data_IF_506613994752
#
_entry.id   IF_506613994752
#
_cell.length_a   1.000
_cell.length_b   1.000
_cell.length_c   1.000
_cell.angle_alpha   90.00
_cell.angle_beta   90.00
_cell.angle_gamma   90.00
#
_symmetry.space_group_name_H-M   'P 1'
#
loop_
_entity.id
_entity.type
_entity.pdbx_description
1 polymer ?
#
# COMPACT_ATOMS: atom_id res chain seq x y z
N UNK A 1 -11.25 41.47 9.49
CA UNK A 1 -9.77 40.79 10.18
C UNK A 1 -10.58 39.10 9.73
N UNK A 2 -10.15 38.38 8.85
CA UNK A 2 -10.18 37.04 9.36
C UNK A 2 -9.07 36.81 9.56
N UNK A 3 -9.32 35.87 10.88
CA UNK A 3 -8.14 35.20 11.43
C UNK A 3 -6.96 34.62 11.05
N UNK A 4 -6.10 35.39 11.32
CA UNK A 4 -4.74 34.59 10.00
C UNK A 4 -4.38 33.42 10.37
N UNK A 5 -4.85 32.52 11.46
CA UNK A 5 -4.87 31.16 11.63
C UNK A 5 -5.72 30.48 9.94
N UNK A 6 -6.36 30.87 9.88
CA UNK A 6 -7.07 29.85 8.74
C UNK A 6 -6.18 30.08 7.47
N UNK A 7 -5.75 31.31 7.20
CA UNK A 7 -4.69 31.68 5.52
C UNK A 7 -3.76 30.97 5.34
N UNK A 8 -3.27 31.01 6.88
CA UNK A 8 -1.74 29.69 6.90
C UNK A 8 -2.15 28.48 6.84
N UNK A 9 -3.80 27.74 7.23
CA UNK A 9 -3.43 26.39 7.26
C UNK A 9 -3.39 25.53 5.63
N UNK A 10 -3.96 26.47 4.92
CA UNK A 10 -3.94 25.76 3.51
C UNK A 10 -2.33 25.95 2.68
N UNK A 11 -1.32 26.82 3.16
CA UNK A 11 -0.26 26.77 2.62
C UNK A 11 0.73 25.68 3.19
N UNK A 12 0.58 25.65 4.73
CA UNK A 12 1.00 24.37 5.28
C UNK A 12 0.61 23.03 4.53
N UNK A 13 -0.18 23.09 3.71
CA UNK A 13 -0.88 21.77 3.46
C UNK A 13 -0.29 21.45 2.42
N UNK A 14 -0.83 22.73 2.04
CA UNK A 14 0.03 22.79 0.21
C UNK A 14 1.80 22.62 0.26
N UNK A 15 2.53 22.74 0.64
CA UNK A 15 3.53 22.75 1.29
C UNK A 15 3.80 21.29 1.66
N UNK A 16 2.89 20.40 2.05
CA UNK A 16 3.37 19.05 2.20
C UNK A 16 2.80 18.13 1.13
N UNK A 17 1.72 18.73 0.27
CA UNK A 17 1.62 18.19 -0.91
C UNK A 17 2.54 18.09 -1.84
N UNK A 18 2.95 19.30 -1.88
CA UNK A 18 4.11 19.84 -2.79
C UNK A 18 5.61 19.08 -1.94
N UNK A 19 5.73 18.27 -1.14
CA UNK A 19 6.69 17.47 -0.71
C UNK A 19 7.75 18.15 0.02
N UNK A 20 7.08 19.24 0.52
CA UNK A 20 7.88 20.74 1.31
C UNK A 20 7.43 19.94 2.72
N UNK A 21 7.52 19.30 3.45
CA UNK A 21 6.99 19.11 4.78
C UNK A 21 7.90 19.73 6.02
N UNK A 22 9.26 19.81 5.50
CA UNK A 22 10.08 20.39 6.49
C UNK A 22 10.19 22.10 6.65
N UNK A 23 9.59 22.59 5.37
CA UNK A 23 9.13 23.97 5.22
C UNK A 23 8.02 24.56 6.42
N UNK A 24 6.95 23.20 6.58
CA UNK A 24 6.12 23.58 7.86
C UNK A 24 6.48 23.30 9.01
N UNK A 25 7.34 23.01 8.78
CA UNK A 25 8.04 22.88 10.44
C UNK A 25 9.05 24.33 10.76
N UNK A 26 9.52 24.71 9.79
CA UNK A 26 10.19 25.99 9.87
C UNK A 26 9.18 27.36 9.46
N UNK A 27 8.05 26.98 9.04
CA UNK A 27 7.66 28.79 9.02
C UNK A 27 6.19 28.38 9.50
N UNK A 28 5.44 27.28 9.94
CA UNK A 28 4.04 27.47 10.75
C UNK A 28 4.49 26.53 12.10
N UNK A 29 5.54 26.43 12.90
CA UNK A 29 5.60 26.18 14.25
C UNK A 29 4.19 25.71 15.33
N UNK A 30 3.44 27.07 15.46
CA UNK A 30 2.56 27.23 15.49
C UNK A 30 1.59 26.10 15.29
N UNK A 31 1.61 25.88 13.94
CA UNK A 31 0.49 24.63 13.18
C UNK A 31 0.61 23.49 13.85
N UNK A 32 0.61 22.76 14.86
CA UNK A 32 0.89 21.93 15.99
C UNK A 32 0.76 20.46 14.93
N UNK A 33 -0.86 20.23 14.73
CA UNK A 33 -1.44 19.33 13.70
C UNK A 33 -1.18 19.10 12.37
N UNK A 34 -0.41 20.12 11.80
CA UNK A 34 -0.07 20.44 10.58
C UNK A 34 1.53 19.61 10.85
N UNK A 35 2.58 20.27 11.61
CA UNK A 35 3.74 19.67 12.11
C UNK A 35 3.82 18.02 12.31
N UNK A 36 2.99 17.85 13.40
CA UNK A 36 2.82 16.23 13.51
C UNK A 36 2.70 15.43 11.59
N UNK A 37 1.69 16.20 11.09
CA UNK A 37 1.41 15.52 9.86
C UNK A 37 3.26 16.16 9.23
N UNK A 38 3.31 16.85 9.04
CA UNK A 38 4.82 17.50 8.16
C UNK A 38 5.84 16.22 8.75
N UNK A 39 5.98 15.74 10.04
CA UNK A 39 7.20 14.67 11.00
C UNK A 39 6.16 13.68 9.96
N UNK A 40 5.28 13.20 9.98
CA UNK A 40 4.86 11.64 9.62
C UNK A 40 5.53 11.70 8.02
N UNK A 41 4.96 12.80 7.52
CA UNK A 41 6.05 12.35 5.80
C UNK A 41 7.54 12.94 5.87
N UNK A 42 8.12 13.23 6.82
CA UNK A 42 9.83 13.07 6.80
C UNK A 42 10.10 11.68 7.24
N UNK A 43 9.33 10.81 8.07
CA UNK A 43 9.51 9.70 8.39
C UNK A 43 9.96 10.01 9.69
N UNK A 44 9.70 10.70 10.67
CA UNK A 44 9.91 11.53 11.81
C UNK A 44 8.77 11.22 13.05
N UNK A 45 8.36 10.15 12.69
CA UNK A 45 7.56 9.35 13.73
C UNK A 45 7.60 9.38 15.01
N UNK A 46 8.26 9.17 15.69
CA UNK A 46 9.05 9.17 17.05
C UNK A 46 9.03 10.88 17.93
N UNK A 47 9.68 11.61 16.90
CA UNK A 47 9.11 13.13 17.66
C UNK A 47 8.07 13.58 17.72
N UNK A 48 6.54 12.98 16.93
CA UNK A 48 5.01 13.26 17.05
C UNK A 48 4.87 12.72 18.52
N UNK A 49 5.25 11.09 18.45
CA UNK A 49 5.12 10.50 19.52
C UNK A 49 5.44 11.37 21.06
N UNK A 50 6.54 11.87 20.96
CA UNK A 50 7.82 12.78 21.96
C UNK A 50 6.39 13.94 22.09
N UNK A 51 6.45 14.90 21.14
CA UNK A 51 6.58 16.23 21.52
C UNK A 51 5.39 16.81 21.04
N UNK A 52 4.24 16.02 20.80
CA UNK A 52 2.89 15.94 20.27
C UNK A 52 1.85 15.26 21.34
N UNK A 53 2.20 14.62 22.42
CA UNK A 53 1.10 13.84 23.01
C UNK A 53 -0.08 14.93 23.32
N UNK A 54 -0.28 16.04 23.59
CA UNK A 54 -1.74 16.63 23.17
C UNK A 54 -2.45 16.85 22.03
N UNK A 55 -1.86 15.96 21.09
CA UNK A 55 -2.79 15.91 19.97
C UNK A 55 -2.83 14.08 19.69
N UNK A 56 -4.03 13.70 20.04
CA UNK A 56 -4.03 12.62 20.24
C UNK A 56 -4.61 11.81 19.10
N UNK A 57 -5.24 12.34 17.93
CA UNK A 57 -5.37 12.22 16.97
C UNK A 57 -4.33 11.46 16.13
N UNK A 58 -3.24 12.68 15.75
CA UNK A 58 -1.78 12.37 15.65
C UNK A 58 -1.22 11.69 15.90
N UNK A 59 -0.87 11.24 17.20
CA UNK A 59 -0.26 10.06 17.87
C UNK A 59 -0.88 9.10 17.23
N UNK A 60 -2.50 8.77 17.44
CA UNK A 60 -3.29 7.44 17.25
C UNK A 60 -2.92 7.26 16.01
N UNK A 61 -2.75 8.46 14.56
CA UNK A 61 -2.63 8.01 13.31
C UNK A 61 -1.23 7.90 13.22
N UNK A 62 -0.33 8.04 13.72
CA UNK A 62 1.17 7.46 13.74
C UNK A 62 1.41 6.38 13.90
N UNK A 63 0.82 5.77 15.32
CA UNK A 63 0.93 4.33 15.86
C UNK A 63 -0.13 3.14 14.71
N UNK A 64 -1.29 3.76 14.39
CA UNK A 64 -1.70 3.20 13.48
C UNK A 64 -1.20 3.24 12.04
N UNK A 65 -0.83 3.95 10.94
CA UNK A 65 0.11 3.68 10.46
C UNK A 65 1.56 3.28 10.26
N UNK A 66 2.15 3.05 11.47
CA UNK A 66 3.45 2.25 11.80
C UNK A 66 3.24 1.12 12.10
N UNK A 67 1.91 0.39 12.30
CA UNK A 67 1.78 -0.46 12.50
C UNK A 67 1.84 -1.62 14.00
N UNK A 68 1.82 -0.18 14.82
CA UNK A 68 1.82 -0.28 16.46
C UNK A 68 0.41 0.27 17.26
N UNK A 69 -0.14 -0.69 16.51
CA UNK A 69 -1.70 -0.01 17.21
C UNK A 69 -1.87 -1.07 18.52
N UNK A 70 -1.41 -1.50 19.12
CA UNK A 70 -1.13 -2.03 20.46
C UNK A 70 -0.76 -1.21 21.63
N UNK A 71 -0.19 0.11 21.25
CA UNK A 71 0.45 0.97 21.63
C UNK A 71 -0.81 2.13 21.81
N UNK A 72 -1.85 2.18 20.68
CA UNK A 72 -3.07 2.50 20.92
C UNK A 72 -3.87 2.57 22.40
N UNK A 73 -3.77 1.04 22.11
CA UNK A 73 -5.13 0.73 23.37
C UNK A 73 -4.33 1.19 24.93
N UNK A 74 -2.66 1.09 24.77
CA UNK A 74 -2.05 1.60 26.17
C UNK A 74 -1.96 3.20 26.68
N UNK A 75 -2.18 4.25 25.32
CA UNK A 75 -1.78 5.33 25.41
C UNK A 75 -3.01 6.37 25.55
N UNK A 76 -4.02 5.35 24.56
CA UNK A 76 -5.36 6.52 24.28
C UNK A 76 -6.73 5.42 25.00
N UNK A 77 -6.65 4.70 25.94
CA UNK A 77 -7.90 3.73 25.95
C UNK A 77 -9.09 4.05 25.83
N UNK A 78 -9.45 5.44 25.58
CA UNK A 78 -10.77 6.14 24.84
C UNK A 78 -10.91 6.20 23.63
N UNK A 79 -9.75 5.57 22.62
CA UNK A 79 -9.75 5.68 21.29
C UNK A 79 -9.51 4.29 21.20
N UNK A 80 -9.53 3.08 21.81
CA UNK A 80 -9.20 1.96 21.54
C UNK A 80 -10.41 0.91 20.62
N UNK A 81 -11.74 1.26 21.17
CA UNK A 81 -12.18 0.22 20.66
C UNK A 81 -12.60 0.06 19.39
N UNK A 82 -12.46 1.90 18.42
CA UNK A 82 -12.82 1.34 16.86
C UNK A 82 -11.42 1.29 16.07
N UNK A 83 -10.02 1.53 16.49
CA UNK A 83 -9.06 1.16 16.23
C UNK A 83 -8.33 -0.33 16.66
N UNK A 84 -8.86 -0.82 17.72
CA UNK A 84 -8.62 -1.87 17.92
C UNK A 84 -9.24 -3.11 16.78
N UNK A 85 -10.48 -2.73 16.68
CA UNK A 85 -10.88 -3.45 15.33
C UNK A 85 -10.16 -3.76 14.49
N UNK A 86 -9.79 -2.32 13.93
CA UNK A 86 -9.17 -2.48 12.78
C UNK A 86 -7.91 -2.87 12.32
N UNK A 87 -6.73 -2.72 13.76
CA UNK A 87 -5.97 -3.45 14.30
C UNK A 87 -6.24 -5.03 13.59
N UNK A 88 -6.85 -5.49 14.27
CA UNK A 88 -7.45 -7.18 14.34
C UNK A 88 -7.34 -7.62 12.99
N UNK A 89 -8.02 -6.85 12.29
CA UNK A 89 -8.05 -6.92 10.71
C UNK A 89 -6.85 -6.91 10.21
N UNK A 90 -5.69 -5.63 10.04
CA UNK A 90 -4.35 -5.48 9.37
C UNK A 90 -3.47 -6.69 10.23
N UNK A 91 -3.71 -6.75 11.57
CA UNK A 91 -3.02 -8.38 12.27
C UNK A 91 -3.12 -9.57 11.66
N UNK A 92 -4.16 -9.36 10.59
CA UNK A 92 -4.59 -11.03 9.88
C UNK A 92 -5.67 -11.91 10.77
N UNK A 93 -6.40 -10.78 11.83
CA UNK A 93 -7.48 -11.62 12.89
C UNK A 93 -8.46 -11.35 12.57
N UNK A 94 -9.07 -10.94 11.46
CA UNK A 94 -10.46 -10.33 10.98
C UNK A 94 -11.76 -10.98 12.02
N UNK A 95 -11.68 -12.22 11.94
CA UNK A 95 -12.70 -13.02 13.19
C UNK A 95 -12.87 -11.99 14.39
N UNK A 96 -12.15 -11.58 14.78
CA UNK A 96 -11.91 -11.16 16.48
C UNK A 96 -12.54 -9.85 15.93
N UNK A 97 -13.02 -9.27 15.35
CA UNK A 97 -13.20 -7.96 14.66
C UNK A 97 -14.78 -8.44 14.51
N UNK A 98 -15.58 -9.17 13.47
CA UNK A 98 -16.43 -10.12 13.67
C UNK A 98 -17.12 -10.85 14.85
N UNK A 99 -16.47 -10.98 15.82
CA UNK A 99 -16.79 -11.41 17.34
C UNK A 99 -17.78 -9.93 17.84
N UNK A 100 -17.19 -8.71 18.28
CA UNK A 100 -17.71 -7.56 18.42
C UNK A 100 -18.66 -6.74 17.60
N UNK A 101 -18.16 -6.97 15.85
CA UNK A 101 -19.51 -6.68 14.79
C UNK A 101 -19.50 -7.64 13.93
N UNK A 102 -20.24 -8.36 14.11
CA UNK A 102 -20.45 -9.25 13.04
C UNK A 102 -21.16 -8.57 11.33
N UNK A 103 -21.49 -7.42 11.53
CA UNK A 103 -21.55 -6.80 10.09
C UNK A 103 -20.94 -6.20 9.57
N UNK A 104 -19.13 -6.02 10.24
CA UNK A 104 -18.46 -4.91 9.51
C UNK A 104 -17.77 -5.18 8.36
N UNK A 105 -18.17 -5.19 7.61
CA UNK A 105 -17.59 -4.96 5.88
C UNK A 105 -16.35 -5.16 5.98
N UNK A 106 -15.43 -4.56 6.31
CA UNK A 106 -13.66 -4.73 5.90
C UNK A 106 -13.70 -5.98 6.87
N UNK A 107 -13.98 -6.74 7.94
CA UNK A 107 -13.19 -7.74 8.52
C UNK A 107 -14.56 -9.13 7.66
N UNK A 108 -15.70 -8.88 7.22
CA UNK A 108 -15.89 -9.93 6.30
C UNK A 108 -15.74 -9.77 5.09
N UNK A 109 -14.72 -9.07 4.06
CA UNK A 109 -14.28 -8.79 3.02
C UNK A 109 -12.74 -9.84 3.18
N UNK A 110 -12.13 -9.46 4.32
CA UNK A 110 -11.24 -9.74 4.95
C UNK A 110 -11.74 -11.59 5.22
N UNK A 111 -12.57 -11.95 5.10
CA UNK A 111 -12.55 -13.76 5.64
C UNK A 111 -13.37 -14.17 4.12
N UNK A 112 -13.55 -13.36 3.24
CA UNK A 112 -14.04 -13.62 1.96
C UNK A 112 -15.59 -13.76 2.03
N UNK A 113 -16.30 -13.23 3.07
CA UNK A 113 -17.90 -13.13 2.98
C UNK A 113 -18.24 -11.68 2.33
N UNK A 114 -17.53 -11.55 1.33
CA UNK A 114 -17.92 -10.15 0.32
C UNK A 114 -19.39 -10.31 0.36
N UNK A 115 -20.06 -11.34 -0.60
CA UNK A 115 -21.64 -11.34 -0.63
C UNK A 115 -22.31 -10.75 0.40
N UNK A 116 -22.16 -11.06 1.67
CA UNK A 116 -22.50 -10.18 2.42
C UNK A 116 -22.72 -8.59 2.90
N UNK A 117 -21.35 -8.14 2.29
CA UNK A 117 -21.28 -6.70 2.48
C UNK A 117 -22.27 -6.25 0.85
N UNK A 118 -22.23 -7.05 -0.22
CA UNK A 118 -22.95 -6.69 -1.61
C UNK A 118 -24.48 -6.92 -0.93
N UNK A 119 -24.91 -8.17 -0.75
CA UNK A 119 -26.30 -7.85 0.12
C UNK A 119 -26.67 -6.88 0.93
N UNK A 120 -25.81 -6.48 2.11
CA UNK A 120 -25.92 -5.48 2.94
C UNK A 120 -26.32 -3.86 2.23
N UNK A 121 -25.61 -3.51 1.05
CA UNK A 121 -25.48 -2.82 0.73
C UNK A 121 -25.47 -1.61 1.44
N UNK A 122 -24.75 -1.03 2.25
CA UNK A 122 -24.63 -0.13 3.91
C UNK A 122 -24.05 1.10 2.70
N UNK A 123 -23.60 0.62 1.86
CA UNK A 123 -21.84 2.09 1.44
C UNK A 123 -21.88 1.52 -0.17
N UNK A 124 -22.24 2.76 -0.64
CA UNK A 124 -21.75 2.67 -2.19
C UNK A 124 -20.30 2.28 -2.48
N UNK A 125 -19.14 3.02 -1.77
CA UNK A 125 -18.12 2.68 -1.71
C UNK A 125 -17.24 1.02 -1.45
N UNK A 126 -17.99 0.92 -0.26
CA UNK A 126 -17.73 -0.61 0.10
C UNK A 126 -18.45 -1.88 -0.67
N UNK A 127 -19.49 -1.38 -1.25
CA UNK A 127 -20.26 -2.35 -2.19
C UNK A 127 -19.41 -2.46 -3.24
N UNK A 128 -18.76 -1.63 -3.89
CA UNK A 128 -18.33 -1.71 -4.71
C UNK A 128 -17.01 -2.15 -4.69
N UNK A 129 -16.03 -2.34 -3.54
CA UNK A 129 -14.99 -3.06 -3.02
C UNK A 129 -15.24 -4.34 -2.96
N UNK A 130 -16.66 -5.27 -2.52
CA UNK A 130 -16.85 -6.44 -2.24
C UNK A 130 -17.37 -6.76 -3.75
N UNK A 131 -17.59 -5.82 -4.83
CA UNK A 131 -17.88 -6.39 -6.22
C UNK A 131 -16.56 -6.70 -6.67
N UNK A 132 -15.45 -5.95 -6.67
CA UNK A 132 -14.28 -5.90 -7.49
C UNK A 132 -13.67 -7.62 -6.81
N UNK A 133 -13.73 -7.81 -5.45
CA UNK A 133 -13.30 -8.98 -4.85
C UNK A 133 -13.93 -10.15 -5.34
N UNK A 134 -15.31 -10.18 -6.06
CA UNK A 134 -15.82 -11.01 -5.88
C UNK A 134 -15.58 -11.21 -7.65
N UNK A 135 -14.66 -10.00 -8.71
CA UNK A 135 -14.54 -10.03 -10.01
C UNK A 135 -16.32 -9.80 -10.84
N UNK A 136 -16.81 -8.75 -9.61
CA UNK A 136 -17.74 -8.75 -10.56
C UNK A 136 -17.65 -6.42 -10.53
N UNK A 137 -16.50 -6.24 -11.03
CA UNK A 137 -16.67 -4.93 -11.17
C UNK A 137 -17.58 -4.34 -11.85
N UNK A 138 -17.99 -4.98 -13.08
CA UNK A 138 -18.86 -4.57 -13.83
C UNK A 138 -20.28 -4.22 -13.64
N UNK A 139 -20.90 -4.46 -12.37
CA UNK A 139 -22.10 -4.16 -11.67
C UNK A 139 -21.88 -3.21 -10.97
N UNK A 140 -20.57 -2.69 -10.71
CA UNK A 140 -21.11 -1.08 -10.30
C UNK A 140 -21.09 0.06 -11.04
N UNK A 141 -22.24 0.93 -10.26
CA UNK A 141 -22.81 1.99 -11.43
C UNK A 141 -22.68 3.21 -10.37
N UNK A 142 -23.04 4.11 -11.22
CA UNK A 142 -22.86 5.45 -10.62
C UNK A 142 -21.76 6.32 -10.23
N UNK A 143 -21.11 6.58 -9.69
CA UNK A 143 -20.08 7.64 -8.92
C UNK A 143 -18.89 6.43 -9.04
N UNK A 144 -19.42 5.51 -8.22
CA UNK A 144 -18.24 4.59 -7.88
C UNK A 144 -17.80 3.23 -9.42
N UNK A 145 -18.48 3.45 -10.38
CA UNK A 145 -17.81 2.93 -11.62
C UNK A 145 -16.97 4.01 -12.13
N UNK A 146 -16.31 5.34 -11.52
CA UNK A 146 -15.34 6.06 -12.45
C UNK A 146 -14.22 6.30 -11.34
N UNK A 147 -14.43 5.55 -9.99
CA UNK A 147 -13.02 5.51 -9.25
C UNK A 147 -11.88 5.35 -9.47
N UNK A 148 -10.80 4.96 -8.92
CA UNK A 148 -9.16 4.46 -9.84
C UNK A 148 -9.86 2.89 -10.17
N UNK A 149 -9.81 2.37 -8.60
CA UNK A 149 -10.72 1.11 -7.90
C UNK A 149 -11.29 0.25 -9.30
N UNK A 150 -12.33 0.94 -9.49
CA UNK A 150 -13.14 0.39 -10.65
C UNK A 150 -12.63 0.31 -12.36
N UNK A 151 -12.07 1.32 -12.77
CA UNK A 151 -11.51 1.77 -13.79
C UNK A 151 -10.10 0.19 -13.53
N UNK A 152 -9.50 0.39 -12.80
CA UNK A 152 -8.43 -1.02 -12.51
C UNK A 152 -8.78 -1.87 -12.61
N UNK A 153 -9.64 -2.21 -12.31
CA UNK A 153 -10.40 -3.51 -12.02
C UNK A 153 -11.51 -3.83 -13.29
N UNK A 154 -11.73 -2.97 -13.74
CA UNK A 154 -11.92 -3.18 -15.30
C UNK A 154 -11.29 -3.15 -16.72
N UNK A 155 -9.81 -3.04 -15.95
CA UNK A 155 -9.03 -3.14 -16.72
C UNK A 155 -8.88 -2.00 -17.90
N UNK A 156 -9.56 -0.59 -17.59
CA UNK A 156 -9.56 0.68 -18.47
C UNK A 156 -8.16 1.40 -17.32
N UNK A 157 -6.98 0.57 -17.40
CA UNK A 157 -5.73 1.79 -17.05
C UNK A 157 -5.70 2.78 -17.67
N UNK A 158 -5.82 3.35 -18.95
CA UNK A 158 -5.61 4.20 -19.34
C UNK A 158 -6.67 5.25 -19.60
N UNK A 159 -7.78 4.72 -19.07
CA UNK A 159 -8.93 5.68 -18.36
C UNK A 159 -8.27 5.99 -16.81
N UNK A 160 -8.23 5.15 -16.43
CA UNK A 160 -8.08 5.76 -14.97
C UNK A 160 -6.84 6.30 -14.49
N UNK A 161 -5.45 6.25 -15.56
CA UNK A 161 -4.53 7.34 -15.69
C UNK A 161 -4.84 8.75 -16.17
N UNK A 162 -5.62 9.07 -17.22
CA UNK A 162 -5.81 9.95 -17.87
C UNK A 162 -6.76 10.61 -16.97
N UNK A 163 -8.04 10.28 -16.10
CA UNK A 163 -8.84 10.67 -14.99
C UNK A 163 -7.79 11.32 -13.65
N UNK A 164 -6.87 10.34 -12.77
CA UNK A 164 -6.63 10.07 -11.58
C UNK A 164 -4.57 10.24 -11.49
N UNK A 165 -4.42 10.52 -13.09
CA UNK A 165 -2.43 10.25 -13.02
C UNK A 165 -2.23 11.36 -12.31
N UNK A 166 -2.38 12.46 -11.96
CA UNK A 166 -1.84 13.62 -11.05
C UNK A 166 -2.57 13.84 -9.86
N UNK A 167 -3.43 12.41 -9.15
CA UNK A 167 -4.05 12.58 -7.74
C UNK A 167 -2.45 11.25 -6.70
N UNK A 168 -1.57 12.43 -6.19
CA UNK A 168 -0.63 11.87 -5.36
C UNK A 168 -0.55 10.35 -4.92
N UNK A 169 -1.97 10.23 -4.01
CA UNK A 169 -2.69 9.19 -4.00
C UNK A 169 -3.08 7.50 -4.43
N UNK A 170 -3.20 8.56 -5.25
CA UNK A 170 -4.32 6.95 -6.73
C UNK A 170 -3.09 7.12 -8.08
N UNK A 171 -2.74 8.10 -8.32
CA UNK A 171 -2.48 8.15 -9.41
C UNK A 171 -1.71 7.60 -9.92
N UNK A 172 -0.42 6.83 -8.97
CA UNK A 172 0.83 6.01 -9.44
C UNK A 172 -0.12 4.41 -9.78
N UNK A 173 -0.83 4.22 -9.01
CA UNK A 173 -1.64 2.36 -9.39
C UNK A 173 -1.48 2.53 -11.03
N UNK A 174 -2.86 3.15 -11.76
CA UNK A 174 -2.73 3.21 -13.16
C UNK A 174 -1.31 3.40 -13.76
N UNK A 175 -0.49 4.49 -13.38
CA UNK A 175 0.87 4.89 -13.94
C UNK A 175 1.74 2.91 -13.74
N UNK A 176 1.91 2.49 -13.16
CA UNK A 176 2.68 1.68 -12.65
C UNK A 176 2.22 0.29 -13.62
N UNK A 177 1.13 0.44 -13.52
CA UNK A 177 0.14 -0.96 -14.67
C UNK A 177 0.29 -0.67 -15.89
N UNK A 178 0.71 0.28 -16.60
CA UNK A 178 0.74 1.17 -17.91
C UNK A 178 2.04 1.16 -18.15
N UNK A 179 2.89 1.19 -17.13
CA UNK A 179 4.29 1.10 -17.07
C UNK A 179 5.02 -0.48 -17.29
N UNK A 180 4.46 -1.39 -16.19
CA UNK A 180 4.40 -2.80 -16.45
C UNK A 180 3.84 -3.46 -17.81
N UNK A 181 2.74 -3.01 -18.33
CA UNK A 181 2.57 -3.25 -20.02
C UNK A 181 3.51 -2.96 -21.00
N UNK A 182 4.07 -1.58 -21.07
CA UNK A 182 5.19 -1.08 -22.03
C UNK A 182 6.20 -2.18 -21.86
N UNK A 183 6.30 -2.28 -20.68
CA UNK A 183 7.90 -3.82 -19.96
C UNK A 183 8.03 -4.73 -20.83
N UNK A 184 6.53 -5.24 -20.93
CA UNK A 184 6.15 -6.94 -21.18
C UNK A 184 6.32 -6.45 -22.91
N UNK A 185 5.84 -5.45 -23.39
CA UNK A 185 5.45 -4.76 -24.68
C UNK A 185 7.22 -5.11 -25.18
N UNK A 186 8.21 -4.91 -24.61
CA UNK A 186 9.64 -4.55 -24.82
C UNK A 186 9.69 -2.99 -25.08
N UNK A 187 8.70 -1.68 -24.52
CA UNK A 187 9.34 -0.63 -24.91
C UNK A 187 10.06 -0.12 -23.74
N UNK A 188 11.01 -0.74 -22.78
CA UNK A 188 12.04 -0.27 -22.20
C UNK A 188 11.58 1.25 -20.88
N UNK A 189 12.29 2.13 -22.48
CA UNK A 189 12.26 3.88 -21.96
C UNK A 189 10.79 3.83 -21.53
N UNK A 190 9.91 3.89 -22.36
CA UNK A 190 8.55 4.16 -22.01
C UNK A 190 8.05 3.88 -20.72
N UNK A 191 8.34 2.50 -20.25
CA UNK A 191 8.16 1.44 -18.84
C UNK A 191 8.93 2.67 -18.22
N UNK A 192 10.00 3.05 -17.75
CA UNK A 192 10.90 3.58 -16.69
C UNK A 192 10.36 5.01 -16.76
N UNK A 193 9.81 5.62 -17.94
CA UNK A 193 9.69 6.81 -17.75
C UNK A 193 8.12 6.84 -17.08
N UNK A 194 7.04 5.96 -16.94
CA UNK A 194 6.14 5.80 -16.46
C UNK A 194 6.09 5.43 -14.82
N UNK A 195 7.13 4.66 -14.67
CA UNK A 195 7.75 4.26 -13.40
C UNK A 195 8.09 5.19 -11.88
N UNK A 196 9.00 6.52 -12.80
CA UNK A 196 9.67 7.80 -12.44
C UNK A 196 7.84 8.29 -11.42
N UNK A 197 8.37 8.42 -10.34
CA UNK A 197 7.87 9.08 -9.18
C UNK A 197 8.29 10.49 -9.06
N UNK A 198 7.02 10.96 -8.98
CA UNK A 198 7.83 12.74 -8.41
C UNK A 198 8.14 12.18 -7.15
N UNK A 199 9.07 13.18 -6.97
CA UNK A 199 10.24 13.12 -5.63
C UNK A 199 8.99 13.71 -4.13
N UNK A 200 8.09 14.24 -4.37
CA UNK A 200 7.36 14.66 -3.74
C UNK A 200 6.04 13.14 -2.99
N UNK A 201 5.80 12.68 -4.03
CA UNK A 201 5.13 11.20 -4.04
C UNK A 201 5.76 10.37 -3.39
N UNK A 202 7.17 9.83 -2.94
CA UNK A 202 7.62 8.68 -3.04
C UNK A 202 7.08 7.80 -1.33
N UNK A 203 6.48 8.69 -0.92
CA UNK A 203 6.28 8.01 0.43
C UNK A 203 4.61 8.47 0.02
N UNK A 204 3.64 8.33 -0.96
CA UNK A 204 2.44 8.28 -0.80
C UNK A 204 1.59 7.39 -1.62
N UNK A 205 2.23 6.35 -1.43
CA UNK A 205 1.87 5.06 -1.77
C UNK A 205 0.99 4.18 -1.62
N UNK A 206 -0.32 4.93 -0.90
CA UNK A 206 -1.19 3.32 -0.22
C UNK A 206 -1.43 2.54 -1.02
N UNK A 207 -1.03 1.18 -0.15
CA UNK A 207 -1.26 -0.10 -0.90
C UNK A 207 -0.81 -0.81 -1.96
N UNK A 208 -0.01 -0.01 -3.15
CA UNK A 208 1.08 -0.40 -4.29
C UNK A 208 2.35 -0.32 -3.58
N UNK A 209 2.95 -0.26 -2.41
CA UNK A 209 4.14 -0.13 -2.04
C UNK A 209 4.93 -1.52 -2.63
N UNK A 210 4.40 -2.29 -2.90
CA UNK A 210 4.95 -3.72 -3.14
C UNK A 210 5.76 -3.35 -4.93
N UNK A 211 4.57 -2.60 -5.60
CA UNK A 211 4.73 -2.41 -7.14
C UNK A 211 6.03 -1.22 -7.06
N UNK A 212 5.38 -0.34 -6.10
CA UNK A 212 6.82 0.93 -6.29
C UNK A 212 8.46 0.38 -5.72
N UNK A 213 8.11 -0.68 -4.54
CA UNK A 213 9.46 -0.87 -4.09
C UNK A 213 10.15 -1.98 -4.67
N UNK A 214 9.73 -2.67 -4.93
CA UNK A 214 10.01 -4.28 -5.25
C UNK A 214 9.89 -4.16 -6.72
N UNK A 215 8.65 -4.30 -7.34
CA UNK A 215 8.22 -5.02 -8.86
C UNK A 215 9.42 -4.07 -9.59
N UNK A 216 9.54 -2.66 -9.72
CA UNK A 216 10.08 -2.13 -10.41
C UNK A 216 11.27 -1.67 -10.21
N UNK A 217 12.22 -1.91 -8.75
CA UNK A 217 13.18 -2.38 -8.95
C UNK A 217 13.74 -3.66 -9.50
N UNK A 218 13.13 -4.40 -9.22
CA UNK A 218 13.25 -5.62 -10.31
C UNK A 218 12.89 -5.69 -11.79
N UNK A 219 12.22 -4.82 -12.33
CA UNK A 219 12.20 -4.72 -13.31
C UNK A 219 13.13 -3.53 -14.11
N UNK A 220 13.80 -3.05 -13.05
CA UNK A 220 15.39 -2.58 -13.49
C UNK A 220 16.20 -3.19 -13.48
N UNK A 221 16.29 -4.28 -13.01
CA UNK A 221 17.46 -5.19 -13.05
C UNK A 221 17.46 -6.21 -14.37
N UNK A 222 16.12 -6.26 -14.44
CA UNK A 222 15.69 -7.10 -16.07
C UNK A 222 15.73 -6.24 -17.05
N UNK A 223 15.90 -4.85 -16.63
CA UNK A 223 16.17 -3.87 -17.90
C UNK A 223 17.53 -3.29 -18.09
N UNK A 224 18.51 -3.98 -17.36
CA UNK A 224 19.72 -4.00 -17.38
C UNK A 224 20.27 -2.96 -16.20
N UNK A 225 20.08 -2.47 -15.77
CA UNK A 225 20.20 -1.60 -14.59
C UNK A 225 20.56 -2.42 -13.15
N UNK A 226 22.39 -3.09 -13.46
CA UNK A 226 22.45 -4.41 -12.12
C UNK A 226 22.42 -4.20 -10.96
N UNK A 227 21.72 -4.24 -9.81
CA UNK A 227 21.71 -4.08 -8.31
C UNK A 227 20.40 -2.67 -7.95
N UNK A 228 19.56 -3.04 -9.19
CA UNK A 228 18.99 -2.09 -8.04
C UNK A 228 17.73 -2.01 -7.29
N UNK A 229 17.43 -3.79 -7.48
CA UNK A 229 16.17 -4.15 -6.43
C UNK A 229 17.56 -4.27 -4.80
N UNK A 230 18.36 -4.31 -4.55
CA UNK A 230 19.40 -4.40 -3.54
C UNK A 230 19.46 -2.95 -3.13
N UNK A 231 19.67 -2.07 -4.02
CA UNK A 231 20.15 -0.73 -3.72
C UNK A 231 18.90 -0.13 -2.93
N UNK A 232 17.75 -0.17 -3.33
CA UNK A 232 16.11 0.10 -2.94
C UNK A 232 16.09 -0.68 -1.68
N UNK A 233 16.31 -2.07 -1.60
CA UNK A 233 16.08 -2.80 -0.12
C UNK A 233 17.07 -2.02 0.86
N UNK A 234 18.30 -1.76 0.51
CA UNK A 234 19.51 -1.04 1.27
C UNK A 234 18.64 -0.08 2.14
N UNK A 235 18.41 0.68 0.91
CA UNK A 235 17.50 2.39 1.14
C UNK A 235 16.24 2.15 2.21
N UNK A 236 15.33 1.07 1.94
CA UNK A 236 14.35 0.95 2.78
C UNK A 236 14.89 0.82 3.92
N UNK A 237 15.57 -0.43 4.25
CA UNK A 237 15.92 -1.13 5.40
C UNK A 237 16.88 0.31 6.37
N UNK A 238 17.66 0.75 5.62
CA UNK A 238 17.98 1.82 6.71
C UNK A 238 17.01 3.39 7.16
N UNK A 239 16.09 3.76 6.24
CA UNK A 239 15.95 4.76 5.65
C UNK A 239 13.96 4.88 6.33
N UNK A 240 13.62 3.66 6.35
CA UNK A 240 11.96 3.44 6.11
C UNK A 240 11.29 2.31 6.63
N UNK A 241 12.08 2.33 8.24
CA UNK A 241 11.30 0.97 8.70
C UNK A 241 10.14 1.22 9.21
N UNK A 242 9.37 2.33 9.84
CA UNK A 242 7.84 2.51 9.77
C UNK A 242 6.71 3.14 8.45
N UNK A 243 7.26 3.14 7.49
CA UNK A 243 6.44 3.57 6.39
C UNK A 243 5.61 2.40 6.29
N UNK A 244 4.04 2.49 5.70
CA UNK A 244 2.99 1.92 5.13
C UNK A 244 3.05 0.88 6.29
N UNK A 245 2.80 1.16 7.41
CA UNK A 245 2.56 -0.40 8.25
C UNK A 245 3.85 -1.08 8.68
N UNK A 246 5.03 -0.62 8.10
CA UNK A 246 6.40 -1.24 7.92
C UNK A 246 6.72 -2.47 7.32
N UNK A 247 5.73 -2.66 6.01
CA UNK A 247 5.80 -3.70 5.04
C UNK A 247 6.65 -3.68 3.96
N UNK A 248 7.19 -2.60 3.53
CA UNK A 248 8.41 -2.26 2.52
C UNK A 248 9.64 -2.77 2.93
N UNK A 249 9.21 -2.44 4.47
CA UNK A 249 10.79 -2.95 5.72
C UNK A 249 11.16 -4.37 5.62
N UNK A 250 9.78 -5.02 5.68
CA UNK A 250 9.67 -6.77 5.57
C UNK A 250 9.88 -7.16 4.24
N UNK A 251 9.51 -6.64 3.45
CA UNK A 251 9.71 -7.24 2.16
C UNK A 251 11.19 -7.23 1.95
N UNK A 252 11.60 -5.88 1.91
CA UNK A 252 12.62 -5.51 1.84
C UNK A 252 13.97 -6.53 2.53
N UNK A 253 13.69 -6.69 3.69
CA UNK A 253 14.32 -8.15 4.24
C UNK A 253 14.16 -9.26 4.40
N UNK A 254 12.95 -9.90 3.90
CA UNK A 254 12.87 -11.26 2.93
C UNK A 254 13.81 -11.20 1.93
N UNK A 255 13.71 -10.21 1.09
CA UNK A 255 14.31 -10.02 -0.14
C UNK A 255 15.91 -10.03 -0.05
N UNK A 256 16.44 -9.35 0.94
CA UNK A 256 17.82 -9.70 1.31
C UNK A 256 18.39 -10.40 2.13
N UNK A 257 17.21 -11.33 2.77
CA UNK A 257 17.69 -12.55 3.51
C UNK A 257 17.99 -12.29 4.96
N UNK A 258 17.36 -11.25 5.57
CA UNK A 258 17.94 -10.83 6.61
C UNK A 258 16.99 -11.38 7.95
N UNK A 259 15.78 -12.28 7.61
CA UNK A 259 14.95 -12.27 8.16
C UNK A 259 14.02 -13.59 7.43
N UNK A 260 13.76 -14.37 7.82
CA UNK A 260 13.11 -15.74 7.61
C UNK A 260 11.99 -15.52 7.50
N UNK A 261 10.85 -16.73 6.83
CA UNK A 261 9.55 -16.94 6.66
C UNK A 261 9.08 -16.49 7.68
N UNK A 262 9.11 -17.34 8.81
CA UNK A 262 8.43 -17.19 10.09
C UNK A 262 8.24 -15.67 10.59
N UNK A 263 9.33 -15.32 10.51
CA UNK A 263 9.77 -13.50 10.84
C UNK A 263 9.05 -12.65 10.55
N UNK A 264 8.50 -12.85 8.80
CA UNK A 264 8.28 -12.39 8.07
C UNK A 264 6.83 -12.36 8.01
N UNK A 265 6.16 -13.75 8.54
CA UNK A 265 4.85 -13.65 8.46
C UNK A 265 4.10 -13.21 9.67
N UNK A 266 5.02 -13.19 10.71
CA UNK A 266 4.72 -12.33 12.27
C UNK A 266 5.03 -10.74 12.40
N UNK A 267 4.76 -10.33 11.19
CA UNK A 267 4.94 -9.26 10.97
C UNK A 267 3.86 -8.28 11.62
N UNK A 268 4.05 -7.01 12.16
CA UNK A 268 2.83 -6.39 12.99
C UNK A 268 1.17 -6.16 11.70
N UNK A 269 1.82 -5.99 10.72
CA UNK A 269 0.48 -6.28 9.38
C UNK A 269 0.84 -7.30 8.53
N UNK A 270 0.21 -8.26 8.86
CA UNK A 270 0.09 -9.57 8.75
C UNK A 270 -1.44 -9.96 7.34
N UNK A 271 -2.15 -9.28 7.89
CA UNK A 271 -3.13 -9.65 6.39
C UNK A 271 -2.94 -10.19 4.91
N UNK A 272 -2.49 -9.43 4.34
CA UNK A 272 -1.22 -9.57 3.21
C UNK A 272 -0.05 -10.38 3.37
N UNK A 273 0.42 -10.76 4.44
CA UNK A 273 2.08 -10.90 4.24
C UNK A 273 2.13 -12.31 3.79
N UNK A 274 0.99 -13.45 3.72
CA UNK A 274 1.25 -14.71 3.00
C UNK A 274 1.24 -13.94 1.57
N UNK A 275 0.75 -13.08 0.90
CA UNK A 275 0.64 -12.89 -0.41
C UNK A 275 1.91 -12.24 -0.95
N UNK A 276 2.19 -11.21 -0.06
CA UNK A 276 3.36 -10.74 -0.09
C UNK A 276 4.63 -11.51 -0.51
N UNK A 277 4.52 -12.34 0.63
CA UNK A 277 5.57 -13.08 0.59
C UNK A 277 5.78 -14.02 -0.52
N UNK A 278 4.51 -14.57 -0.82
CA UNK A 278 4.67 -15.19 -2.29
C UNK A 278 5.75 -14.35 -3.44
N UNK A 279 5.16 -13.78 -3.89
CA UNK A 279 5.63 -12.25 -4.48
C UNK A 279 7.28 -12.15 -4.41
N UNK A 280 7.68 -11.88 -3.03
CA UNK A 280 9.25 -11.78 -2.86
C UNK A 280 9.91 -13.54 -2.86
N UNK A 281 9.53 -14.72 -2.71
CA UNK A 281 9.71 -15.68 -2.79
C UNK A 281 9.93 -16.02 -4.28
N UNK A 282 9.50 -15.61 -5.38
CA UNK A 282 9.33 -15.74 -7.18
C UNK A 282 10.06 -15.08 -7.54
N UNK A 283 10.59 -13.53 -6.96
CA UNK A 283 11.58 -12.96 -6.93
C UNK A 283 12.93 -13.23 -6.91
N UNK A 284 13.14 -13.64 -5.68
CA UNK A 284 14.26 -14.20 -4.72
C UNK A 284 14.73 -15.57 -5.67
N UNK A 285 14.00 -16.49 -6.01
CA UNK A 285 13.98 -18.02 -6.44
C UNK A 285 14.52 -17.50 -8.15
N UNK A 286 13.88 -16.15 -8.67
CA UNK A 286 13.91 -15.96 -9.99
C UNK A 286 15.47 -15.31 -10.25
N UNK A 287 16.26 -14.55 -9.18
CA UNK A 287 17.60 -14.09 -9.35
C UNK A 287 18.60 -14.93 -9.03
N UNK A 288 18.26 -16.11 -7.67
CA UNK A 288 19.09 -17.46 -7.98
C UNK A 288 19.06 -18.39 -9.25
N UNK A 289 18.49 -17.99 -10.03
CA UNK A 289 18.06 -19.16 -11.30
C UNK A 289 17.22 -20.17 -11.01
N UNK A 290 16.89 -20.43 -9.66
CA UNK A 290 15.83 -21.40 -9.46
C UNK A 290 14.25 -21.46 -10.27
N UNK A 291 14.32 -21.35 -11.77
CA UNK A 291 13.08 -21.05 -12.61
C UNK A 291 12.09 -22.02 -11.64
N UNK A 292 12.08 -23.16 -11.47
CA UNK A 292 10.85 -23.77 -11.25
C UNK A 292 10.14 -23.56 -9.98
N UNK A 293 11.09 -22.75 -8.71
CA UNK A 293 10.67 -22.57 -7.20
C UNK A 293 9.77 -20.94 -8.12
N UNK A 294 10.08 -20.21 -8.71
CA UNK A 294 9.86 -18.85 -9.05
C UNK A 294 8.50 -19.27 -9.86
N UNK A 295 8.30 -20.04 -10.57
CA UNK A 295 7.07 -20.39 -11.03
C UNK A 295 6.23 -20.63 -10.19
N UNK A 296 6.09 -21.73 -9.67
CA UNK A 296 5.71 -22.23 -8.17
C UNK A 296 5.10 -21.16 -7.34
N UNK A 297 5.81 -19.87 -6.93
CA UNK A 297 5.52 -19.19 -6.19
C UNK A 297 4.78 -18.04 -6.72
N UNK A 298 4.71 -17.43 -8.25
CA UNK A 298 4.11 -16.35 -8.65
C UNK A 298 2.65 -17.62 -8.85
N UNK A 299 2.43 -18.62 -9.65
CA UNK A 299 1.24 -19.33 -9.30
C UNK A 299 0.49 -19.76 -8.19
N UNK A 300 0.77 -19.88 -7.52
CA UNK A 300 0.85 -20.03 -5.81
C UNK A 300 0.23 -18.46 -5.62
N UNK A 301 0.78 -17.24 -5.68
CA UNK A 301 -0.23 -15.99 -6.12
C UNK A 301 -1.38 -15.63 -6.47
N UNK A 302 -1.05 -16.47 -7.89
CA UNK A 302 -2.42 -16.11 -9.04
C UNK A 302 -3.55 -17.06 -8.53
N UNK A 303 -3.26 -18.00 -7.49
CA UNK A 303 -4.15 -19.10 -7.45
C UNK A 303 -4.66 -18.55 -5.78
N UNK A 304 -4.16 -18.28 -4.87
CA UNK A 304 -4.79 -17.31 -3.70
C UNK A 304 -6.06 -16.82 -4.05
N UNK A 305 -6.95 -16.58 -3.40
CA UNK A 305 -8.12 -15.88 -2.94
C UNK A 305 -8.20 -14.31 -3.14
N UNK A 306 -8.34 -13.58 -3.60
CA UNK A 306 -8.37 -12.22 -3.66
C UNK A 306 -8.13 -11.38 -2.95
N UNK A 307 -9.28 -11.90 -1.73
CA UNK A 307 -9.21 -11.42 -0.86
C UNK A 307 -7.93 -11.92 0.42
N UNK A 308 -7.43 -12.54 0.02
CA UNK A 308 -5.71 -13.13 0.74
C UNK A 308 -5.23 -12.11 0.26
N UNK A 309 -5.02 -11.92 -0.98
CA UNK A 309 -3.98 -10.82 -1.35
C UNK A 309 -3.74 -9.34 -1.25
N UNK A 310 -5.02 -8.99 -1.02
CA UNK A 310 -5.06 -7.75 -0.22
C UNK A 310 -6.38 -6.92 0.39
N UNK A 311 -6.56 -6.53 1.29
CA UNK A 311 -8.22 -5.32 1.20
C UNK A 311 -8.62 -4.72 0.15
N UNK A 312 -7.54 -4.70 -1.14
CA UNK A 312 -7.78 -4.03 -2.10
C UNK A 312 -7.04 -4.73 -2.92
N UNK A 313 -7.77 -5.00 -4.24
CA UNK A 313 -7.98 -5.08 -5.68
C UNK A 313 -6.24 -4.47 -6.16
N UNK A 314 -4.79 -5.39 -6.28
CA UNK A 314 -4.00 -4.89 -6.83
C UNK A 314 -3.44 -5.32 -8.41
N UNK A 315 -3.60 -5.15 -9.71
CA UNK A 315 -3.81 -5.34 -10.93
C UNK A 315 -2.08 -5.54 -11.09
N UNK A 316 -1.65 -4.27 -10.76
CA UNK A 316 0.27 -4.53 -11.11
C UNK A 316 0.62 -5.79 -10.67
N UNK A 317 0.24 -5.98 -8.87
CA UNK A 317 1.27 -7.26 -8.61
C UNK A 317 0.72 -8.69 -9.42
N UNK A 318 -0.35 -8.67 -9.65
CA UNK A 318 -1.39 -9.98 -10.42
C UNK A 318 -0.75 -9.57 -12.16
N UNK A 319 -0.90 -8.72 -12.65
CA UNK A 319 -0.13 -8.84 -13.72
C UNK A 319 0.99 -9.27 -13.76
N UNK A 320 2.14 -9.01 -13.09
CA UNK A 320 3.40 -9.02 -12.95
C UNK A 320 3.49 -10.50 -12.74
N UNK A 321 2.91 -11.01 -11.62
CA UNK A 321 2.93 -12.38 -11.19
C UNK A 321 1.90 -13.54 -12.40
N UNK A 322 1.55 -13.36 -13.30
CA UNK A 322 1.25 -14.11 -14.30
C UNK A 322 2.22 -13.89 -15.26
N UNK A 323 2.96 -12.47 -15.40
CA UNK A 323 3.84 -12.68 -16.94
C UNK A 323 4.97 -13.48 -16.60
N UNK A 324 5.03 -12.97 -15.38
CA UNK A 324 6.94 -13.86 -14.80
C UNK A 324 6.78 -15.42 -14.85
N UNK A 325 5.66 -15.96 -14.48
CA UNK A 325 4.78 -17.04 -14.26
C UNK A 325 4.85 -18.05 -15.99
N UNK A 326 4.29 -16.98 -16.98
CA UNK A 326 4.55 -17.57 -18.14
C UNK A 326 5.83 -17.73 -18.68
N UNK A 327 6.80 -16.46 -18.44
CA UNK A 327 8.16 -15.99 -19.16
C UNK A 327 8.81 -17.32 -18.86
N UNK A 328 8.73 -17.66 -17.74
CA UNK A 328 9.51 -18.37 -16.76
C UNK A 328 9.12 -19.86 -17.23
N UNK A 329 7.88 -20.09 -17.43
CA UNK A 329 7.38 -21.88 -18.35
C UNK A 329 7.75 -22.24 -19.33
N UNK A 330 8.19 -21.18 -20.37
CA UNK A 330 8.88 -21.24 -21.11
C UNK A 330 9.92 -21.28 -21.98
N UNK A 331 10.76 -21.17 -20.96
CA UNK A 331 12.32 -21.04 -21.24
C UNK A 331 13.57 -21.94 -20.33
#
# INVERSE_FOLDING_TARGET
YMDDRNADSSAADALIVLGRPQDVLDRFPRQRLRCARALRHLGREDEVLADYADEPMSCIEVLFFSGRSRDIALRFPGYASSMEMAAHIEQGHPERSLAFFPTLPMALMAVGRSEEVVRANRSADLTARALILLDRADEIQGAEATTVHTLMALGKSDEAFARHGGDFRYGMWPRHLLGLEAFIAGRIEEAFARFEVPAVWELHQHQFHLAHYLIVPFLRELGGDAGALDRRCAWLLKNRRWAYDQKPWYNASSLAGTIDEMAYLAQPHAITAPADLLLCQGIRCERSGDRSAAVESYRSFVEMPRYRRGAWYDPVSERFAVWRAEVLAHH
#
